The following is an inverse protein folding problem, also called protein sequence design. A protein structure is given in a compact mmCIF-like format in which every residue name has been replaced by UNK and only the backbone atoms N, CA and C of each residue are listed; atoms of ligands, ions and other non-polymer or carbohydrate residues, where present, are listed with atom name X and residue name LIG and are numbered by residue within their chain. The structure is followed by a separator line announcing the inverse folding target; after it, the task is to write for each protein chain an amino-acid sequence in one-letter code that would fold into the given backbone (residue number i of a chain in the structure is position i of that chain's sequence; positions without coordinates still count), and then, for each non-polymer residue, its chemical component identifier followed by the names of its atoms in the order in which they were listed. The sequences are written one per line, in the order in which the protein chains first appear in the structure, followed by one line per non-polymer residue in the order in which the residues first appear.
data_IF_807432552853
#
_entry.id   IF_807432552853
#
_cell.length_a   1.000
_cell.length_b   1.000
_cell.length_c   1.000
_cell.angle_alpha   90.00
_cell.angle_beta   90.00
_cell.angle_gamma   90.00
#
_symmetry.space_group_name_H-M   'P 1'
#
loop_
_entity.id
_entity.type
_entity.pdbx_description
1 polymer ?
#
# COMPACT_ATOMS: atom_id res chain seq x y z
N UNK A 1 -3.16 15.56 12.79
CA UNK A 1 -3.07 14.40 11.87
C UNK A 1 -1.37 13.93 11.32
N UNK A 2 -0.75 14.13 11.92
CA UNK A 2 0.70 14.08 11.53
C UNK A 2 0.91 12.70 12.36
N UNK A 3 -0.18 11.59 12.63
CA UNK A 3 0.46 10.60 13.74
C UNK A 3 0.09 9.52 12.43
N UNK A 4 -0.36 9.15 11.80
CA UNK A 4 -0.91 8.52 10.21
C UNK A 4 -0.39 8.69 9.15
N UNK A 5 1.02 7.82 8.56
CA UNK A 5 1.36 8.00 7.04
C UNK A 5 0.69 6.69 6.27
N UNK A 6 0.46 7.16 5.02
CA UNK A 6 0.00 6.63 3.99
C UNK A 6 0.73 5.28 3.04
N UNK A 7 0.89 4.20 3.68
CA UNK A 7 1.81 3.83 2.96
C UNK A 7 2.18 3.46 1.26
N UNK A 8 1.18 3.62 0.92
CA UNK A 8 1.51 4.11 -1.02
C UNK A 8 2.13 5.02 -0.72
N UNK A 9 2.69 5.46 -2.00
CA UNK A 9 3.48 6.98 -2.39
C UNK A 9 1.80 7.03 -3.71
N UNK A 10 1.17 8.73 -3.43
CA UNK A 10 0.47 8.80 -3.90
C UNK A 10 1.33 9.20 -5.32
N UNK A 11 0.60 7.85 -6.25
CA UNK A 11 1.12 8.21 -7.87
C UNK A 11 -0.53 8.20 -8.77
N UNK A 12 -0.48 8.65 -9.21
CA UNK A 12 -1.56 9.16 -10.09
C UNK A 12 -2.42 8.13 -10.78
N UNK A 13 -3.53 7.37 -9.98
CA UNK A 13 -4.05 6.33 -10.46
C UNK A 13 -4.42 6.54 -11.81
N UNK A 14 -4.34 5.11 -12.77
CA UNK A 14 -5.41 4.97 -13.88
C UNK A 14 -4.12 5.67 -14.99
N UNK A 15 -3.60 6.67 -14.90
CA UNK A 15 -2.51 7.03 -16.10
C UNK A 15 -1.08 6.81 -15.77
N UNK A 16 -1.05 6.75 -14.46
CA UNK A 16 0.47 6.40 -14.46
C UNK A 16 0.68 5.37 -13.14
N UNK A 17 -0.18 5.16 -12.37
CA UNK A 17 0.03 4.00 -11.89
C UNK A 17 -1.10 2.75 -11.61
N UNK A 18 -1.72 1.90 -10.88
CA UNK A 18 -2.41 1.01 -10.86
C UNK A 18 -3.30 1.53 -9.13
N UNK A 19 -4.81 1.62 -9.25
CA UNK A 19 -5.59 1.99 -8.50
C UNK A 19 -5.21 1.13 -7.15
N UNK A 20 -5.86 2.01 -5.77
CA UNK A 20 -5.12 1.43 -4.88
C UNK A 20 -6.65 0.72 -4.17
N UNK A 21 -7.23 -0.43 -3.52
CA UNK A 21 -8.57 -0.50 -2.99
C UNK A 21 -9.20 -0.35 -1.27
N UNK A 22 -7.65 -0.12 -0.96
CA UNK A 22 -7.54 -0.09 0.84
C UNK A 22 -6.77 1.10 1.44
N UNK A 23 -7.19 1.90 2.41
CA UNK A 23 -6.27 2.43 3.01
C UNK A 23 -5.13 1.68 4.00
N UNK A 24 -4.14 2.17 3.76
CA UNK A 24 -3.18 1.79 4.53
C UNK A 24 -2.26 2.35 5.16
N UNK A 25 -1.93 2.28 6.64
CA UNK A 25 -1.28 3.24 7.07
C UNK A 25 -0.28 2.73 8.18
N UNK A 26 0.75 3.92 8.01
CA UNK A 26 1.46 2.90 9.91
C UNK A 26 1.72 4.14 10.44
N UNK A 27 1.39 3.85 11.80
CA UNK A 27 1.67 4.79 12.97
C UNK A 27 3.21 4.71 13.15
N UNK A 28 3.11 6.62 13.44
CA UNK A 28 4.88 6.81 13.50
C UNK A 28 5.40 7.01 14.96
N UNK A 29 4.31 7.35 15.70
CA UNK A 29 4.69 7.25 17.29
C UNK A 29 3.59 5.95 17.18
N UNK A 30 4.42 4.79 18.14
CA UNK A 30 3.85 3.80 18.61
C UNK A 30 2.97 3.95 20.00
N UNK A 31 3.05 4.97 20.52
CA UNK A 31 2.22 5.10 22.01
C UNK A 31 0.40 5.62 22.15
N UNK A 32 0.56 5.64 20.72
CA UNK A 32 -0.79 5.97 20.55
C UNK A 32 -1.94 4.98 21.14
N UNK A 33 -2.83 5.18 21.57
CA UNK A 33 -3.72 4.28 22.02
C UNK A 33 -4.42 3.98 21.37
N UNK A 34 -5.25 2.81 21.11
CA UNK A 34 -6.36 2.42 20.15
C UNK A 34 -7.64 3.28 20.55
N UNK A 35 -7.90 3.56 21.44
CA UNK A 35 -8.91 4.13 22.01
C UNK A 35 -9.00 6.11 21.31
N UNK A 36 -7.32 6.65 21.06
CA UNK A 36 -7.06 7.82 20.70
C UNK A 36 -7.08 7.64 18.72
N UNK A 37 -7.01 6.37 18.53
CA UNK A 37 -7.15 6.31 16.86
C UNK A 37 -8.69 5.90 16.56
N UNK A 38 -9.54 5.53 17.65
CA UNK A 38 -11.19 5.61 17.44
C UNK A 38 -11.97 6.62 17.41
N UNK A 39 -11.17 7.55 18.13
CA UNK A 39 -11.62 8.73 18.58
C UNK A 39 -10.89 9.91 17.66
N UNK A 40 -10.08 9.98 16.99
CA UNK A 40 -9.87 10.69 15.88
C UNK A 40 -10.66 10.28 14.93
N UNK A 41 -10.77 8.69 14.19
CA UNK A 41 -12.06 8.55 12.83
C UNK A 41 -13.26 9.16 13.10
N UNK A 42 -13.62 9.19 14.93
CA UNK A 42 -14.95 9.63 14.52
C UNK A 42 -14.95 10.95 14.76
N UNK A 43 -13.95 12.03 15.16
CA UNK A 43 -13.80 13.16 14.67
C UNK A 43 -13.71 13.26 13.02
N UNK A 44 -13.14 12.41 12.03
CA UNK A 44 -13.32 12.45 11.13
C UNK A 44 -14.51 12.36 10.51
N UNK A 45 -14.82 11.00 10.75
CA UNK A 45 -16.29 10.29 10.59
C UNK A 45 -17.26 11.97 10.67
N UNK A 46 -17.41 12.73 11.51
CA UNK A 46 -18.23 13.89 12.31
C UNK A 46 -18.20 14.81 10.56
N UNK A 47 -17.04 15.45 10.73
CA UNK A 47 -16.51 16.60 9.79
C UNK A 47 -17.15 15.93 8.33
N UNK A 48 -16.81 15.25 8.04
CA UNK A 48 -17.40 14.29 6.54
C UNK A 48 -18.74 14.25 6.45
N UNK A 49 -19.75 13.87 7.82
CA UNK A 49 -20.99 14.20 7.87
C UNK A 49 -21.94 15.36 7.82
N UNK A 50 -20.67 16.29 8.43
CA UNK A 50 -20.96 17.64 8.53
C UNK A 50 -21.27 18.80 7.03
N UNK A 51 -20.01 17.97 6.66
CA UNK A 51 -19.38 19.06 5.04
C UNK A 51 -20.36 18.31 3.83
N UNK A 52 -20.27 17.09 3.93
CA UNK A 52 -20.45 16.19 2.66
C UNK A 52 -21.91 15.75 2.63
N UNK A 53 -22.77 15.45 4.03
CA UNK A 53 -23.53 15.19 4.59
C UNK A 53 -23.63 12.96 3.98
N UNK A 54 -22.46 12.56 4.32
CA UNK A 54 -22.11 11.24 4.16
C UNK A 54 -22.05 10.52 5.10
N UNK A 55 -23.05 9.82 5.71
CA UNK A 55 -22.80 9.09 7.30
C UNK A 55 -21.53 8.34 6.88
N UNK A 56 -20.60 8.39 7.48
CA UNK A 56 -19.51 7.36 7.79
C UNK A 56 -19.41 6.48 9.12
N UNK A 57 -19.15 5.17 9.06
CA UNK A 57 -19.47 3.55 10.33
C UNK A 57 -18.14 3.34 10.48
N UNK A 58 -17.37 3.08 11.36
CA UNK A 58 -16.28 1.74 11.67
C UNK A 58 -16.73 0.80 11.80
N UNK A 59 -16.51 -0.56 11.06
CA UNK A 59 -16.97 -2.21 11.33
C UNK A 59 -15.49 -2.88 12.01
N UNK A 60 -16.02 -3.60 12.33
CA UNK A 60 -14.82 -4.80 12.28
C UNK A 60 -13.48 -4.48 12.55
N UNK A 61 -13.57 -3.88 14.06
CA UNK A 61 -11.96 -2.95 15.09
C UNK A 61 -11.44 -3.86 15.06
N UNK A 62 -10.49 -4.72 14.60
CA UNK A 62 -9.89 -5.92 14.93
C UNK A 62 -8.63 -5.77 15.21
N UNK A 63 -7.84 -5.93 16.60
CA UNK A 63 -6.49 -6.21 17.14
C UNK A 63 -5.68 -7.04 16.88
N UNK A 64 -4.53 -6.97 16.16
CA UNK A 64 -3.89 -8.50 16.10
C UNK A 64 -3.02 -8.44 17.55
N UNK A 65 -2.27 -9.54 17.40
CA UNK A 65 -1.27 -10.36 18.58
C UNK A 65 -0.12 -9.00 18.46
N UNK A 66 -0.17 -8.47 17.35
CA UNK A 66 1.17 -7.67 17.29
C UNK A 66 0.48 -5.90 17.24
N UNK A 67 -0.44 -6.00 17.67
CA UNK A 67 -0.71 -4.66 18.10
C UNK A 67 -1.39 -3.55 16.65
N UNK A 68 -1.30 -4.22 15.54
CA UNK A 68 -1.83 -3.84 13.69
C UNK A 68 -3.56 -4.12 14.01
N UNK A 69 -3.75 -2.77 13.47
CA UNK A 69 -5.68 -2.89 13.22
C UNK A 69 -5.73 -2.81 12.06
N UNK A 70 -7.09 -3.58 11.85
CA UNK A 70 -7.96 -3.92 10.71
C UNK A 70 -9.07 -3.58 11.20
N UNK A 71 -9.51 -2.37 10.04
CA UNK A 71 -11.18 -2.03 10.20
C UNK A 71 -12.15 -1.54 8.76
N UNK A 72 -12.93 -1.69 8.77
CA UNK A 72 -13.65 -1.26 7.77
C UNK A 72 -14.42 -0.01 7.69
N UNK A 73 -14.47 1.07 7.01
CA UNK A 73 -15.28 2.32 7.09
C UNK A 73 -16.44 1.95 5.54
N UNK A 74 -17.88 2.01 6.28
CA UNK A 74 -18.84 1.85 5.82
C UNK A 74 -19.32 3.27 5.42
N UNK A 75 -20.09 3.20 4.23
CA UNK A 75 -20.79 4.64 3.75
C UNK A 75 -21.78 4.57 2.69
N UNK A 76 -22.43 5.42 2.92
CA UNK A 76 -23.30 5.50 1.76
C UNK A 76 -23.38 6.54 1.11
N UNK A 77 -23.19 6.30 -0.64
CA UNK A 77 -22.96 6.85 -1.24
C UNK A 77 -24.35 7.87 -1.94
N UNK A 78 -24.49 9.06 -2.35
CA UNK A 78 -24.91 9.84 -2.43
C UNK A 78 -26.37 9.19 -3.56
N UNK A 79 -26.22 8.36 -4.09
CA UNK A 79 -27.19 8.23 -5.19
C UNK A 79 -28.21 6.92 -4.07
N UNK A 80 -27.69 6.73 -2.85
CA UNK A 80 -28.51 6.09 -1.99
C UNK A 80 -28.61 4.79 -2.17
N UNK A 81 -29.58 4.00 -1.71
CA UNK A 81 -30.07 2.69 -2.53
C UNK A 81 -29.94 1.42 -1.26
N UNK A 82 -31.00 0.37 -1.45
CA UNK A 82 -30.64 -0.93 -0.95
C UNK A 82 -29.69 -1.76 -0.86
N UNK A 83 -28.82 -1.99 -0.14
CA UNK A 83 -27.67 -2.81 -0.41
C UNK A 83 -26.27 -1.94 -1.26
N UNK A 84 -26.59 -0.65 -1.28
CA UNK A 84 -25.38 -0.10 -1.68
C UNK A 84 -24.26 0.28 -0.36
N UNK A 85 -24.23 -0.27 0.51
CA UNK A 85 -23.34 0.05 1.80
C UNK A 85 -21.88 -0.58 1.26
N UNK A 86 -21.33 0.34 0.74
CA UNK A 86 -19.52 0.33 0.36
C UNK A 86 -18.57 -0.07 1.43
N UNK A 87 -17.62 -0.05 0.91
CA UNK A 87 -16.80 -0.89 2.38
C UNK A 87 -15.57 -0.34 1.72
N UNK A 88 -14.69 0.43 2.39
CA UNK A 88 -13.11 0.30 2.47
C UNK A 88 -12.71 -0.29 3.74
N UNK A 89 -11.55 -0.86 3.20
CA UNK A 89 -10.57 -1.56 4.35
C UNK A 89 -9.42 -0.75 5.10
N UNK A 90 -9.85 -0.40 5.97
CA UNK A 90 -8.52 0.20 6.43
C UNK A 90 -7.58 -0.73 7.28
N UNK A 91 -6.41 -0.98 7.17
CA UNK A 91 -5.37 -1.37 7.33
C UNK A 91 -4.42 -0.50 7.88
N UNK A 92 -3.83 -0.16 9.74
CA UNK A 92 -3.06 0.25 10.41
C UNK A 92 -1.56 -0.61 11.44
N UNK A 93 -1.14 -0.05 10.39
CA UNK A 93 0.60 -0.98 11.24
C UNK A 93 1.31 -0.35 12.50
N UNK A 94 1.46 -1.15 13.03
CA UNK A 94 2.70 -0.12 14.09
C UNK A 94 4.12 -0.88 13.94
N UNK A 95 3.99 -1.50 13.25
CA UNK A 95 5.34 -2.47 13.44
C UNK A 95 6.00 -2.44 12.66
N UNK A 96 5.84 -1.56 11.70
CA UNK A 96 6.70 -1.39 10.14
C UNK A 96 7.48 -0.21 10.37
N UNK A 97 9.03 -0.85 9.96
CA UNK A 97 10.26 0.05 10.14
C UNK A 97 10.19 0.78 9.28
N UNK A 98 10.48 2.32 9.40
CA UNK A 98 10.84 3.18 8.13
C UNK A 98 12.16 3.54 8.21
N UNK A 99 12.40 3.29 7.22
CA UNK A 99 14.06 3.14 6.49
C UNK A 99 14.09 5.07 5.71
N UNK A 100 13.15 5.17 5.48
CA UNK A 100 13.37 6.61 4.43
C UNK A 100 12.58 7.77 5.01
N UNK A 101 12.61 8.77 4.42
CA UNK A 101 12.19 10.36 5.18
C UNK A 101 10.54 9.83 4.82
N UNK A 102 9.66 10.60 5.18
CA UNK A 102 8.20 10.69 5.21
C UNK A 102 8.27 11.58 4.04
N UNK A 103 7.32 12.05 2.76
CA UNK A 103 6.90 13.06 1.79
C UNK A 103 5.63 13.11 2.29
N UNK A 104 5.50 15.01 1.88
CA UNK A 104 4.17 15.13 1.99
C UNK A 104 4.10 15.91 0.56
N UNK A 105 3.21 14.79 -0.26
CA UNK A 105 3.03 14.86 -1.20
C UNK A 105 0.92 15.43 -1.52
N UNK A 106 1.17 16.32 -2.71
CA UNK A 106 -0.08 17.09 -2.83
C UNK A 106 -1.14 15.79 -3.31
N UNK A 107 -2.68 15.80 -2.78
CA UNK A 107 -3.58 14.87 -3.58
C UNK A 107 -3.63 15.35 -4.87
N UNK A 108 -4.30 14.50 -5.84
CA UNK A 108 -4.69 14.52 -7.02
C UNK A 108 -6.36 15.47 -6.92
N UNK A 109 -6.68 16.49 -7.55
CA UNK A 109 -7.36 16.79 -7.85
C UNK A 109 -8.49 15.48 -8.85
N UNK A 110 -9.20 15.57 -8.23
CA UNK A 110 -10.32 14.64 -9.04
C UNK A 110 -11.41 14.98 -9.23
N UNK A 111 -12.19 16.31 -8.01
CA UNK A 111 -13.47 16.92 -7.98
C UNK A 111 -12.91 18.02 -8.19
N UNK A 112 -14.25 18.95 -8.90
CA UNK A 112 -13.72 20.31 -8.97
C UNK A 112 -13.87 20.77 -7.93
N UNK A 113 -14.15 20.65 -6.88
CA UNK A 113 -14.90 21.20 -5.40
C UNK A 113 -13.96 20.89 -4.34
N UNK A 114 -13.00 20.20 -4.84
CA UNK A 114 -11.29 19.91 -4.12
C UNK A 114 -10.99 20.56 -4.07
N UNK A 115 -10.42 20.73 -2.25
CA UNK A 115 -9.90 21.71 -1.58
C UNK A 115 -8.13 20.96 -2.05
N UNK A 116 -7.10 22.05 -2.01
CA UNK A 116 -6.10 21.43 -2.33
C UNK A 116 -5.06 21.14 -0.35
N UNK A 117 -4.96 20.36 -0.44
CA UNK A 117 -4.68 19.09 0.38
C UNK A 117 -3.58 18.04 0.20
N UNK A 118 -2.52 18.05 1.67
CA UNK A 118 -1.04 17.27 1.06
C UNK A 118 -1.16 16.14 2.25
N UNK A 119 -0.72 14.82 1.73
CA UNK A 119 -0.97 13.50 2.61
C UNK A 119 0.19 13.43 2.82
N UNK A 120 0.89 12.96 3.99
CA UNK A 120 1.97 12.26 4.46
C UNK A 120 2.02 10.71 4.02
N UNK A 121 3.27 10.39 3.03
CA UNK A 121 3.14 9.17 2.73
C UNK A 121 4.71 8.67 2.21
N UNK A 122 4.62 7.70 2.33
CA UNK A 122 6.09 6.79 2.17
C UNK A 122 5.99 7.59 0.84
N UNK A 123 7.65 7.79 0.65
CA UNK A 123 8.54 8.01 -0.23
C UNK A 123 8.61 6.32 -1.55
N UNK A 124 9.38 6.57 -2.67
CA UNK A 124 9.14 6.13 -3.42
C UNK A 124 10.33 4.31 -2.97
N UNK A 125 11.11 5.20 -2.75
CA UNK A 125 12.31 4.46 -1.59
C UNK A 125 12.06 3.52 -0.72
N UNK A 126 11.26 4.24 0.00
CA UNK A 126 9.95 3.19 1.06
C UNK A 126 9.68 2.17 0.47
N UNK A 127 9.09 2.72 -0.63
CA UNK A 127 7.66 1.74 -1.07
C UNK A 127 8.71 0.20 -1.84
N UNK A 128 9.29 0.51 -2.61
CA UNK A 128 10.66 -0.18 -3.49
C UNK A 128 10.75 -1.57 -2.17
N UNK A 129 11.95 -0.91 -1.22
CA UNK A 129 12.28 -1.37 -0.06
C UNK A 129 11.25 -2.72 0.69
N UNK A 130 9.66 -2.10 0.82
CA UNK A 130 8.76 -2.21 1.14
C UNK A 130 8.13 -3.30 0.14
N UNK A 131 8.17 -3.03 -0.87
CA UNK A 131 7.60 -4.37 -1.71
C UNK A 131 8.54 -5.32 -1.87
N UNK A 132 9.79 -5.02 -1.87
CA UNK A 132 11.06 -6.27 -1.72
C UNK A 132 10.61 -7.12 -0.32
N UNK A 133 10.20 -6.84 0.43
CA UNK A 133 10.25 -7.39 1.54
C UNK A 133 9.21 -8.40 1.89
N UNK A 134 7.57 -7.62 1.14
CA UNK A 134 6.83 -8.20 0.91
C UNK A 134 6.70 -9.54 -0.23
N UNK A 135 7.30 -9.32 -1.00
CA UNK A 135 7.70 -10.26 -1.53
C UNK A 135 7.87 -12.24 -1.12
N UNK A 136 9.35 -11.46 0.22
CA UNK A 136 9.76 -12.78 0.93
C UNK A 136 8.29 -13.85 1.75
N UNK A 137 6.91 -12.93 1.96
CA UNK A 137 6.33 -13.22 3.09
C UNK A 137 4.60 -13.49 2.29
N UNK A 138 4.65 -12.75 0.88
CA UNK A 138 3.30 -12.82 0.67
C UNK A 138 3.67 -13.28 -0.90
N UNK A 139 2.67 -13.88 -1.89
CA UNK A 139 2.38 -13.84 -3.30
C UNK A 139 1.60 -13.22 -3.76
N UNK A 140 1.74 -11.77 -3.93
CA UNK A 140 0.32 -10.93 -4.23
C UNK A 140 1.21 -10.26 -6.07
N UNK A 141 -0.09 -10.45 -6.69
CA UNK A 141 0.84 -10.08 -7.85
C UNK A 141 0.97 -8.59 -8.04
N UNK A 142 0.11 -7.85 -7.22
CA UNK A 142 0.26 -6.16 -7.71
C UNK A 142 2.01 -6.35 -6.65
N UNK A 143 2.83 -6.38 -5.71
CA UNK A 143 3.46 -6.35 -5.06
C UNK A 143 4.84 -6.73 -6.18
N UNK A 144 4.68 -7.53 -7.26
CA UNK A 144 5.29 -7.74 -8.02
C UNK A 144 5.60 -6.72 -9.62
N UNK A 145 4.01 -6.14 -9.94
CA UNK A 145 4.32 -5.55 -10.94
C UNK A 145 4.44 -4.12 -10.28
N UNK A 146 4.20 -3.22 -8.81
CA UNK A 146 4.69 -2.52 -8.62
C UNK A 146 6.40 -2.37 -8.26
N UNK A 147 7.24 -3.28 -8.30
CA UNK A 147 8.16 -3.68 -8.44
C UNK A 147 9.22 -3.13 -9.61
N UNK A 148 8.14 -4.11 -10.57
CA UNK A 148 8.28 -4.05 -12.12
C UNK A 148 8.14 -2.43 -12.48
N UNK A 149 7.22 -1.33 -12.08
CA UNK A 149 6.50 -0.76 -12.66
C UNK A 149 7.69 0.84 -12.04
N UNK A 150 8.23 0.52 -10.42
CA UNK A 150 9.23 1.56 -9.97
C UNK A 150 10.45 1.54 -10.51
N UNK A 151 11.13 -0.39 -11.20
CA UNK A 151 12.35 -0.26 -11.76
C UNK A 151 12.84 -0.27 -13.11
N UNK A 152 11.51 -0.70 -13.82
CA UNK A 152 10.98 -0.12 -15.74
C UNK A 152 10.50 1.07 -16.17
N UNK A 153 9.76 1.98 -15.08
CA UNK A 153 9.05 2.62 -15.50
C UNK A 153 9.51 3.65 -14.93
N UNK A 154 9.85 4.10 -13.48
CA UNK A 154 10.81 4.95 -12.55
C UNK A 154 12.13 5.01 -12.52
N UNK A 155 12.61 3.77 -13.56
CA UNK A 155 14.27 3.72 -13.45
C UNK A 155 14.81 3.86 -12.47
N UNK A 156 14.32 3.10 -11.15
CA UNK A 156 14.89 2.94 -9.57
C UNK A 156 15.57 1.52 -9.64
N UNK A 157 16.72 1.53 -9.46
CA UNK A 157 17.89 0.39 -8.90
C UNK A 157 17.38 -0.53 -7.83
N UNK A 158 17.35 -1.26 -7.70
CA UNK A 158 16.58 -2.70 -6.76
C UNK A 158 18.00 -2.80 -5.65
N UNK A 159 19.22 -2.38 -6.37
CA UNK A 159 20.50 -2.89 -5.99
C UNK A 159 20.79 -1.66 -4.87
N UNK A 160 20.47 -0.20 -4.88
CA UNK A 160 20.86 0.68 -4.45
C UNK A 160 20.09 0.67 -2.98
N UNK A 161 19.09 0.08 -2.92
CA UNK A 161 17.94 -0.02 -1.48
C UNK A 161 18.42 -1.59 -1.09
N UNK A 162 19.18 -2.69 -0.98
CA UNK A 162 19.40 -3.63 -0.92
C UNK A 162 19.69 -3.59 0.81
N UNK A 163 20.44 -2.92 1.31
CA UNK A 163 20.53 -2.26 2.45
C UNK A 163 19.35 -2.46 3.75
N UNK A 164 18.52 -1.42 3.22
CA UNK A 164 17.10 -1.10 3.88
C UNK A 164 15.99 -2.26 3.51
N UNK A 165 15.94 -2.84 2.76
CA UNK A 165 15.77 -4.38 2.02
C UNK A 165 16.25 -5.13 3.04
N UNK A 166 17.22 -5.77 3.50
CA UNK A 166 17.70 -6.50 4.75
C UNK A 166 16.96 -5.92 5.73
N UNK A 167 17.77 -4.87 6.24
CA UNK A 167 17.41 -3.97 7.86
C UNK A 167 15.35 -4.28 7.77
N UNK A 168 14.59 -4.43 6.98
CA UNK A 168 12.80 -4.55 6.91
C UNK A 168 13.07 -5.98 6.97
N UNK A 169 13.41 -6.95 6.28
CA UNK A 169 13.65 -8.44 6.21
C UNK A 169 13.55 -9.16 7.68
N UNK A 170 14.84 -8.51 8.41
CA UNK A 170 15.47 -8.95 8.97
C UNK A 170 14.60 -8.87 10.61
N UNK A 171 14.28 -7.55 10.52
CA UNK A 171 12.72 -6.59 11.72
C UNK A 171 11.98 -7.61 11.67
N UNK A 172 11.10 -8.23 10.48
CA UNK A 172 9.80 -9.00 9.88
C UNK A 172 10.61 -10.75 10.65
N UNK A 173 11.85 -10.63 10.90
CA UNK A 173 12.78 -11.80 11.33
C UNK A 173 12.17 -13.16 9.86
N UNK A 174 12.73 -12.48 8.40
CA UNK A 174 12.50 -12.76 7.45
C UNK A 174 14.07 -13.18 6.95
N UNK A 175 14.23 -14.11 6.19
CA UNK A 175 15.41 -14.29 5.58
C UNK A 175 15.49 -13.22 3.91
N UNK A 176 16.77 -12.50 4.07
CA UNK A 176 16.66 -11.46 3.15
C UNK A 176 17.22 -12.35 1.87
N UNK A 177 18.30 -13.23 2.37
CA UNK A 177 19.02 -13.95 1.26
C UNK A 177 18.16 -15.16 0.22
N UNK A 178 17.06 -15.66 1.18
CA UNK A 178 16.01 -16.17 0.29
C UNK A 178 15.12 -15.84 -0.78
N UNK A 179 15.52 -14.60 -0.62
CA UNK A 179 14.43 -13.78 -1.84
C UNK A 179 13.97 -14.63 -3.10
N UNK A 180 15.43 -14.73 -4.29
CA UNK A 180 15.41 -15.34 -4.72
C UNK A 180 15.16 -16.96 -5.34
N UNK A 181 15.04 -17.93 -4.51
CA UNK A 181 14.56 -19.21 -3.80
C UNK A 181 12.77 -19.20 -3.71
N UNK A 182 12.44 -18.16 -3.17
CA UNK A 182 11.24 -17.67 -2.67
C UNK A 182 10.44 -17.36 -3.88
N UNK A 183 11.06 -16.81 -4.87
CA UNK A 183 10.31 -16.31 -5.75
C UNK A 183 10.34 -17.26 -6.93
N UNK A 184 11.12 -17.96 -7.20
CA UNK A 184 11.52 -18.93 -8.52
C UNK A 184 10.39 -20.07 -7.76
N UNK A 185 9.88 -20.40 -6.06
CA UNK A 185 8.98 -21.23 -5.66
C UNK A 185 7.33 -20.67 -6.34
N UNK A 186 7.30 -18.90 -6.75
CA UNK A 186 6.05 -18.59 -6.44
C UNK A 186 5.73 -17.89 -8.79
N UNK A 187 6.47 -18.55 -8.90
CA UNK A 187 6.02 -17.72 -10.39
C UNK A 187 4.91 -18.30 -11.01
N UNK A 188 4.84 -19.60 -10.50
CA UNK A 188 3.22 -20.14 -11.06
C UNK A 188 1.98 -20.04 -10.31
N UNK A 189 2.36 -19.30 -9.51
CA UNK A 189 1.10 -18.58 -8.78
C UNK A 189 1.31 -17.58 -8.88
N UNK A 190 2.09 -16.26 -9.23
CA UNK A 190 2.02 -15.56 -9.95
C UNK A 190 1.08 -15.34 -11.24
N UNK A 191 1.63 -16.30 -12.13
CA UNK A 191 1.38 -15.73 -13.70
C UNK A 191 0.25 -16.32 -13.71
N UNK A 192 -0.63 -17.39 -12.62
CA UNK A 192 -1.80 -18.02 -12.61
C UNK A 192 -2.99 -16.50 -11.93
N UNK A 193 -2.49 -16.13 -11.46
CA UNK A 193 -3.22 -14.82 -10.86
C UNK A 193 -3.20 -13.59 -11.36
N UNK A 194 -2.13 -13.03 -12.35
CA UNK A 194 -1.41 -12.09 -13.00
C UNK A 194 -3.02 -11.13 -13.27
N UNK A 195 -4.00 -11.81 -14.39
CA UNK A 195 -4.90 -11.69 -14.87
C UNK A 195 -5.97 -11.02 -13.86
N UNK A 196 -6.49 -12.31 -13.33
CA UNK A 196 -7.41 -11.65 -12.40
C UNK A 196 -7.86 -10.46 -12.06
N UNK A 197 -6.33 -10.86 -10.91
CA UNK A 197 -5.75 -9.64 -9.64
C UNK A 197 -5.57 -8.43 -10.44
N UNK A 198 -6.14 -8.23 -11.40
CA UNK A 198 -4.69 -7.03 -11.54
C UNK A 198 -5.34 -5.98 -12.82
N UNK A 199 -6.53 -7.15 -13.71
CA UNK A 199 -7.36 -6.16 -14.34
C UNK A 199 -8.00 -5.13 -14.42
N UNK A 200 -8.78 -5.35 -13.46
CA UNK A 200 -9.57 -4.11 -12.51
C UNK A 200 -8.96 -2.77 -12.22
N UNK A 201 -7.09 -3.32 -11.84
CA UNK A 201 -6.74 -2.19 -11.67
C UNK A 201 -5.75 -0.95 -12.17
N UNK A 202 -5.82 -1.96 -13.73
CA UNK A 202 -4.42 -0.94 -14.39
C UNK A 202 -4.93 -1.27 -16.19
N UNK A 203 -5.35 -0.39 -16.46
CA UNK A 203 -5.61 -0.35 -18.11
C UNK A 203 -5.00 -0.65 -19.09
N UNK A 204 -3.46 -1.03 -19.21
CA UNK A 204 -2.66 -1.71 -19.79
C UNK A 204 -1.82 -2.51 -18.93
N UNK A 205 -2.32 -3.68 -18.71
CA UNK A 205 -1.63 -4.98 -18.05
C UNK A 205 -0.66 -5.61 -18.89
N UNK A 206 1.17 -5.34 -18.25
CA UNK A 206 1.80 -6.05 -19.25
C UNK A 206 1.55 -7.47 -18.85
N UNK A 207 1.83 -7.96 -20.20
CA UNK A 207 1.67 -9.81 -20.06
C UNK A 207 3.23 -10.29 -19.00
N UNK A 208 2.68 -11.14 -18.07
CA UNK A 208 3.26 -11.58 -17.05
C UNK A 208 4.85 -12.04 -17.71
N UNK A 209 4.95 -12.77 -18.77
CA UNK A 209 6.63 -13.10 -19.15
C UNK A 209 7.61 -11.38 -19.19
N UNK A 210 6.95 -10.83 -20.11
CA UNK A 210 7.38 -9.74 -19.90
C UNK A 210 8.06 -9.06 -18.50
N UNK A 211 7.04 -8.75 -17.89
CA UNK A 211 7.60 -8.01 -16.38
C UNK A 211 8.29 -9.09 -15.16
N UNK A 212 7.65 -10.56 -15.86
CA UNK A 212 8.75 -11.44 -15.27
C UNK A 212 11.17 -11.42 -15.71
N UNK A 213 10.91 -11.83 -16.57
CA UNK A 213 11.94 -11.39 -17.54
C UNK A 213 12.89 -10.02 -17.02
N UNK A 214 11.64 -9.11 -17.23
CA UNK A 214 12.78 -7.67 -16.56
C UNK A 214 12.97 -7.63 -15.36
N UNK A 215 12.07 -8.01 -14.50
CA UNK A 215 12.51 -7.85 -13.24
C UNK A 215 13.44 -9.09 -12.46
N UNK A 216 13.58 -9.70 -13.45
CA UNK A 216 14.62 -11.15 -13.26
C UNK A 216 16.14 -10.84 -13.61
N UNK A 217 16.28 -9.29 -14.53
CA UNK A 217 17.34 -8.72 -14.15
C UNK A 217 17.81 -7.31 -13.13
N UNK A 218 17.17 -7.10 -12.66
CA UNK A 218 16.81 -6.52 -11.16
C UNK A 218 17.35 -7.29 -9.68
N UNK A 219 16.48 -8.42 -9.87
CA UNK A 219 16.74 -9.92 -8.93
C UNK A 219 18.13 -9.81 -8.89
N UNK A 220 18.93 -10.25 -9.84
CA UNK A 220 19.78 -10.97 -10.16
C UNK A 220 21.12 -9.99 -10.07
N UNK A 221 21.29 -8.57 -9.99
CA UNK A 221 21.96 -7.99 -9.59
C UNK A 221 21.90 -7.35 -7.92
N UNK A 222 20.92 -7.54 -7.53
CA UNK A 222 20.42 -7.26 -6.12
C UNK A 222 21.19 -7.79 -5.04
N UNK A 223 22.15 -8.82 -5.02
CA UNK A 223 23.27 -9.68 -4.27
C UNK A 223 24.40 -9.63 -5.03
N UNK A 224 24.73 -9.28 -5.93
CA UNK A 224 26.23 -8.84 -6.40
C UNK A 224 26.82 -7.52 -5.28
#
# INVERSE_FOLDING_TARGET
MDRFVQQGALLRPGKDYRYSEDLDFTLVDDNISNEAIQDAFKEVFQFVREEANIPLEMEDFGIHETGNINSYITYVGPLGGVGANKRVKVDISRTEKLCFKLENRPMFESYTDQEDCTVQCYSLDEVMTEKMRSLLSRTQPRDYYDLWYLSEVKGMEMAEHRYEFELKARHKRLDPESLQEKLEGKVAVFKSRWESSMKDQIAELPPFEQVHRELGKHFRTLFK
#
